data_IF_544559702493
#
_entry.id   IF_544559702493
#
_cell.length_a   1.000
_cell.length_b   1.000
_cell.length_c   1.000
_cell.angle_alpha   90.00
_cell.angle_beta   90.00
_cell.angle_gamma   90.00
#
_symmetry.space_group_name_H-M   'P 1'
#
loop_
_entity.id
_entity.type
_entity.pdbx_description
1 polymer ?
#
# COMPACT_ATOMS: atom_id res chain seq x y z
N UNK A 1 14.63 1.41 -1.54
CA UNK A 1 13.73 1.92 -2.23
C UNK A 1 12.96 -0.30 -2.05
N UNK A 2 11.59 0.33 -1.76
CA UNK A 2 10.66 -1.04 -1.78
C UNK A 2 9.90 -1.41 -2.55
N UNK A 3 10.05 -2.66 -3.40
CA UNK A 3 9.35 -3.10 -4.15
C UNK A 3 8.17 -3.51 -3.61
N UNK A 4 6.85 -3.30 -4.06
CA UNK A 4 5.96 -3.88 -3.59
C UNK A 4 4.82 -4.66 -4.52
N UNK A 5 4.25 -5.42 -4.41
CA UNK A 5 3.48 -6.27 -5.36
C UNK A 5 1.47 -6.52 -4.82
N UNK A 6 1.07 -5.91 -5.46
CA UNK A 6 -0.24 -5.90 -5.48
C UNK A 6 -1.16 -7.09 -5.82
N UNK A 7 -2.26 -7.80 -5.18
CA UNK A 7 -2.88 -8.35 -5.18
C UNK A 7 -3.43 -9.11 -6.73
N UNK A 8 -3.14 -7.77 -7.64
CA UNK A 8 -3.63 -8.47 -9.40
C UNK A 8 -2.13 -8.69 -10.01
N UNK A 9 -1.14 -8.02 -9.45
CA UNK A 9 0.33 -9.05 -9.57
C UNK A 9 1.07 -8.07 -10.13
N UNK A 10 0.47 -6.65 -10.26
CA UNK A 10 1.38 -5.26 -10.54
C UNK A 10 2.43 -5.29 -9.69
N UNK A 11 3.87 -4.59 -9.40
CA UNK A 11 4.39 -4.24 -9.07
C UNK A 11 4.91 -2.66 -8.87
N UNK A 12 4.91 -2.03 -7.92
CA UNK A 12 5.30 -0.79 -7.95
C UNK A 12 6.37 -0.17 -6.79
N UNK A 13 7.10 0.65 -7.45
CA UNK A 13 8.66 0.70 -7.22
C UNK A 13 8.71 2.24 -6.06
N UNK A 14 8.79 2.32 -4.98
CA UNK A 14 8.69 3.51 -4.13
C UNK A 14 10.46 3.87 -3.78
N UNK A 15 10.45 5.30 -3.52
CA UNK A 15 12.15 5.86 -3.60
C UNK A 15 12.29 5.66 -2.26
N UNK A 16 11.56 5.43 -1.30
CA UNK A 16 11.85 5.61 0.06
C UNK A 16 10.87 4.39 1.16
N UNK A 17 11.08 4.83 2.72
CA UNK A 17 10.07 4.16 3.50
C UNK A 17 8.37 4.50 3.06
N UNK A 18 7.41 3.79 2.49
CA UNK A 18 6.19 4.20 2.38
C UNK A 18 5.42 3.16 3.34
N UNK A 19 4.32 3.92 3.33
CA UNK A 19 2.55 3.68 4.08
C UNK A 19 1.83 2.91 3.52
N UNK A 20 1.20 1.99 4.18
CA UNK A 20 -0.12 1.12 3.01
C UNK A 20 -1.40 2.11 2.83
N UNK A 21 -0.91 3.37 3.34
CA UNK A 21 -1.60 4.82 3.08
C UNK A 21 -1.17 5.50 1.92
N UNK A 22 0.06 5.67 1.42
CA UNK A 22 0.86 6.21 0.48
C UNK A 22 0.22 5.31 -0.61
N UNK A 23 0.76 3.90 -0.87
CA UNK A 23 0.77 3.07 -1.84
C UNK A 23 -0.88 3.51 -2.27
N UNK A 24 -1.67 3.28 -1.34
CA UNK A 24 -3.64 3.47 -1.58
C UNK A 24 -3.67 5.04 -2.43
N UNK A 25 -3.05 5.48 -2.37
CA UNK A 25 -2.94 7.19 -2.63
C UNK A 25 -2.68 7.05 -3.76
N UNK A 26 -1.20 6.37 -4.25
CA UNK A 26 -0.91 6.16 -5.58
C UNK A 26 -1.46 5.46 -6.77
N UNK A 27 -2.52 4.96 -5.83
CA UNK A 27 -3.47 4.33 -7.06
C UNK A 27 -4.84 5.08 -7.46
N UNK A 28 -5.59 5.60 -6.31
CA UNK A 28 -6.20 6.58 -6.23
C UNK A 28 -6.93 6.92 -5.16
N UNK A 29 -7.38 8.13 -4.98
CA UNK A 29 -8.09 8.89 -3.75
C UNK A 29 -9.16 7.92 -3.26
N UNK A 30 -9.94 7.72 -4.08
CA UNK A 30 -10.48 6.71 -3.73
C UNK A 30 -10.39 5.48 -2.86
N UNK A 31 -9.68 5.06 -3.35
CA UNK A 31 -8.83 3.96 -2.27
C UNK A 31 -7.95 3.76 -0.97
N UNK A 32 -7.29 5.31 -1.06
CA UNK A 32 -7.14 5.70 0.13
C UNK A 32 -8.17 6.01 1.10
N UNK A 33 -9.19 6.93 0.45
CA UNK A 33 -10.15 7.38 1.57
C UNK A 33 -11.00 5.84 1.79
N UNK A 34 -11.48 4.67 1.37
CA UNK A 34 -11.54 3.47 1.78
C UNK A 34 -10.64 2.60 2.54
N UNK A 35 -9.58 2.66 2.52
CA UNK A 35 -8.61 2.34 3.47
C UNK A 35 -8.38 2.38 5.18
N UNK A 36 -9.20 1.00 5.56
CA UNK A 36 -9.03 1.24 6.94
C UNK A 36 -7.73 -0.07 7.64
N UNK A 37 -7.17 -1.07 6.90
CA UNK A 37 -5.94 -1.51 7.18
C UNK A 37 -5.30 -2.09 6.19
N UNK A 38 -4.11 -2.42 6.16
CA UNK A 38 -3.33 -3.22 4.95
C UNK A 38 -2.90 -4.79 5.40
N UNK A 39 -2.62 -5.34 4.30
CA UNK A 39 -2.21 -6.34 4.43
C UNK A 39 -0.80 -6.86 4.07
N UNK A 40 0.23 -6.86 4.71
CA UNK A 40 1.24 -7.47 4.52
C UNK A 40 1.89 -8.57 4.74
N UNK A 41 2.48 -9.41 3.71
CA UNK A 41 2.59 -10.31 3.56
C UNK A 41 1.91 -11.35 4.61
N UNK A 42 0.66 -11.22 4.39
CA UNK A 42 -0.33 -12.28 5.56
C UNK A 42 -0.19 -12.00 6.61
N UNK A 43 0.17 -10.46 7.46
CA UNK A 43 0.11 -10.04 8.79
C UNK A 43 -1.10 -8.71 8.16
N UNK A 44 -2.16 -8.35 8.99
CA UNK A 44 -2.99 -7.27 9.07
C UNK A 44 -2.43 -5.94 9.97
N UNK A 45 -2.22 -4.90 9.38
CA UNK A 45 -1.49 -3.63 9.91
C UNK A 45 -2.22 -2.73 9.82
N UNK A 46 -2.33 -1.40 10.34
CA UNK A 46 -2.99 0.01 9.97
C UNK A 46 -2.17 0.72 8.78
N UNK A 47 -2.93 1.31 8.68
CA UNK A 47 -3.08 1.93 6.99
C UNK A 47 -1.50 2.84 7.46
N UNK A 48 -1.25 3.34 8.07
CA UNK A 48 -0.13 4.18 8.82
C UNK A 48 1.35 3.96 9.54
N UNK A 49 1.09 2.76 9.47
CA UNK A 49 2.45 2.24 9.96
C UNK A 49 3.62 1.67 8.39
#
# INVERSE_FOLDING_TARGET
MPTITLPDGSTRSFDGATTPYEIAQSISEGLAACAIGARINGELTDVTT
#
